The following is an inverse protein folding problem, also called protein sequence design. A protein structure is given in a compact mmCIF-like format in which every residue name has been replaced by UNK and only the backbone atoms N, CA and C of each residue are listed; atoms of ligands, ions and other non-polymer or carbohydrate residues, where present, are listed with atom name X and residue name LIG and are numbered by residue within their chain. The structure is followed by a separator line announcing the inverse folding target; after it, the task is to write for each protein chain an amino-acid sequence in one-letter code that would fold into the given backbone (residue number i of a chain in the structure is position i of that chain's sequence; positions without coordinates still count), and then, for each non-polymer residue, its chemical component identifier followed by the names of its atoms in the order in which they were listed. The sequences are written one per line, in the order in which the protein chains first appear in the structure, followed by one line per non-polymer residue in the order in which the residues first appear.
data_IF_191684561667
#
_entry.id   IF_191684561667
#
_cell.length_a   1.000
_cell.length_b   1.000
_cell.length_c   1.000
_cell.angle_alpha   90.00
_cell.angle_beta   90.00
_cell.angle_gamma   90.00
#
_symmetry.space_group_name_H-M   'P 1'
#
loop_
_entity.id
_entity.type
_entity.pdbx_description
1 polymer ?
#
# COMPACT_ATOMS: atom_id res chain seq x y z
N UNK A 1 -17.93 22.76 -4.08
CA UNK A 1 -17.98 23.80 -3.24
C UNK A 1 -18.69 24.91 -3.68
N UNK A 2 -19.52 25.93 -2.32
CA UNK A 2 -20.21 26.76 -2.33
C UNK A 2 -19.73 27.88 -2.76
N UNK A 3 -18.62 28.11 -2.48
CA UNK A 3 -17.67 29.38 -2.21
C UNK A 3 -16.68 29.35 -3.60
N UNK A 4 -16.05 28.74 -3.83
CA UNK A 4 -14.97 28.26 -4.80
C UNK A 4 -15.38 27.87 -6.59
N UNK A 5 -16.55 27.07 -6.07
CA UNK A 5 -17.35 26.71 -7.64
C UNK A 5 -15.97 25.36 -8.19
N UNK A 6 -15.04 24.96 -7.51
CA UNK A 6 -14.47 23.92 -8.33
C UNK A 6 -14.95 22.84 -9.07
N UNK A 7 -14.60 22.38 -10.23
CA UNK A 7 -14.86 21.67 -10.78
C UNK A 7 -14.42 20.21 -11.13
N UNK A 8 -15.01 18.93 -10.78
CA UNK A 8 -14.34 17.64 -11.43
C UNK A 8 -15.01 17.22 -12.07
N UNK A 9 -14.14 16.11 -13.01
CA UNK A 9 -14.63 15.41 -14.08
C UNK A 9 -14.52 13.96 -13.56
N UNK A 10 -15.52 12.82 -14.00
CA UNK A 10 -15.78 11.69 -13.84
C UNK A 10 -15.59 11.00 -15.01
N UNK A 11 -14.56 10.10 -15.08
CA UNK A 11 -14.17 9.47 -16.24
C UNK A 11 -14.63 8.19 -15.75
N UNK A 12 -15.23 7.93 -17.22
CA UNK A 12 -15.18 5.98 -17.05
C UNK A 12 -15.50 5.18 -18.55
N UNK A 13 -15.53 4.08 -18.77
CA UNK A 13 -15.83 3.90 -20.25
C UNK A 13 -17.29 2.97 -20.14
N UNK A 14 -18.02 3.88 -20.97
CA UNK A 14 -19.04 3.16 -21.32
C UNK A 14 -19.03 1.79 -21.79
N UNK A 15 -20.21 1.04 -21.45
CA UNK A 15 -20.01 -0.30 -21.67
C UNK A 15 -19.43 -1.01 -21.15
N UNK A 16 -18.40 -1.01 -20.46
CA UNK A 16 -17.54 -1.71 -19.48
C UNK A 16 -17.79 -1.36 -17.65
N UNK A 17 -17.62 -0.43 -17.76
CA UNK A 17 -18.26 0.09 -16.27
C UNK A 17 -19.38 0.10 -15.75
N UNK A 18 -19.60 -0.59 -14.50
CA UNK A 18 -20.57 -0.82 -13.78
C UNK A 18 -21.14 0.67 -13.88
N UNK A 19 -22.77 0.68 -14.19
CA UNK A 19 -23.19 2.14 -13.89
C UNK A 19 -23.73 2.24 -12.18
N UNK A 20 -23.95 1.34 -11.51
CA UNK A 20 -23.95 1.31 -10.01
C UNK A 20 -23.26 2.51 -9.16
N UNK A 21 -21.76 1.79 -10.36
CA UNK A 21 -20.44 2.60 -9.54
C UNK A 21 -20.40 3.93 -9.90
N UNK A 22 -20.96 4.34 -11.10
CA UNK A 22 -21.02 5.85 -12.02
C UNK A 22 -22.32 6.50 -11.04
N UNK A 23 -23.14 6.12 -10.60
CA UNK A 23 -24.28 6.59 -10.19
C UNK A 23 -24.23 6.92 -8.49
N UNK A 24 -23.27 5.62 -8.02
CA UNK A 24 -22.75 5.85 -6.80
C UNK A 24 -21.76 7.57 -6.04
N UNK A 25 -20.54 7.27 -7.51
CA UNK A 25 -20.08 8.33 -7.66
C UNK A 25 -20.52 9.72 -7.93
N UNK A 26 -21.66 9.72 -8.44
CA UNK A 26 -22.32 11.30 -9.34
C UNK A 26 -23.25 11.37 -7.65
N UNK A 27 -23.99 10.45 -7.17
CA UNK A 27 -24.94 10.55 -5.86
C UNK A 27 -23.92 11.56 -5.07
N UNK A 28 -22.70 11.12 -4.31
CA UNK A 28 -21.84 11.42 -3.71
C UNK A 28 -21.23 13.30 -3.62
N UNK A 29 -20.82 12.62 -5.05
CA UNK A 29 -20.26 14.30 -5.24
C UNK A 29 -21.03 15.62 -5.60
N UNK A 30 -22.63 14.70 -5.88
CA UNK A 30 -23.56 16.17 -6.40
C UNK A 30 -24.11 16.13 -4.52
N UNK A 31 -24.21 15.41 -3.52
CA UNK A 31 -24.48 15.71 -2.03
C UNK A 31 -23.33 16.61 -1.40
N UNK A 32 -22.42 16.79 -1.89
CA UNK A 32 -21.17 17.97 -1.09
C UNK A 32 -21.98 19.01 -0.93
N UNK A 33 -22.04 18.90 0.26
CA UNK A 33 -22.70 20.80 0.66
C UNK A 33 -21.00 21.37 1.81
N UNK A 34 -20.71 22.01 1.13
CA UNK A 34 -18.85 22.23 1.83
C UNK A 34 -18.60 23.98 1.08
N UNK A 35 -18.30 24.90 1.63
CA UNK A 35 -18.06 25.96 1.27
C UNK A 35 -16.46 25.89 0.05
N UNK A 36 -15.82 25.41 0.64
CA UNK A 36 -14.35 24.90 0.24
C UNK A 36 -13.76 23.51 -0.51
N UNK A 37 -13.83 23.17 -1.38
CA UNK A 37 -12.57 22.08 -1.51
C UNK A 37 -11.34 22.53 -1.85
N UNK A 38 -10.09 21.94 -1.78
CA UNK A 38 -9.13 22.44 -1.71
C UNK A 38 -8.51 21.62 -2.60
N UNK A 39 -8.65 19.91 -2.68
CA UNK A 39 -7.89 19.60 -3.50
C UNK A 39 -8.54 18.06 -3.80
N UNK A 40 -8.12 17.24 -4.81
CA UNK A 40 -8.61 15.69 -4.73
C UNK A 40 -8.79 14.89 -3.52
N UNK A 41 -7.98 15.40 -2.37
CA UNK A 41 -7.44 14.61 -1.40
C UNK A 41 -8.71 14.86 0.20
N UNK A 42 -9.22 16.44 -0.50
CA UNK A 42 -10.44 16.87 0.61
C UNK A 42 -11.48 16.35 0.20
N UNK A 43 -11.76 16.00 -1.39
CA UNK A 43 -13.06 15.41 -2.02
C UNK A 43 -12.97 13.58 -1.56
N UNK A 44 -11.85 13.72 -1.69
CA UNK A 44 -11.45 11.70 -1.04
C UNK A 44 -11.81 11.72 -0.26
N UNK A 45 -11.85 12.49 0.99
CA UNK A 45 -12.30 12.08 2.72
C UNK A 45 -13.77 12.35 2.39
N UNK A 46 -14.32 13.32 1.48
CA UNK A 46 -16.01 13.35 1.73
C UNK A 46 -16.64 12.24 1.32
N UNK A 47 -16.26 11.53 0.21
CA UNK A 47 -16.72 10.33 -0.41
C UNK A 47 -16.19 8.87 -0.25
N UNK A 48 -15.28 8.78 0.48
CA UNK A 48 -15.49 7.70 1.47
C UNK A 48 -16.06 6.93 2.12
N UNK A 49 -16.41 5.34 1.96
CA UNK A 49 -17.76 4.60 2.97
C UNK A 49 -17.10 4.75 4.45
N UNK A 50 -16.26 4.98 4.73
CA UNK A 50 -15.41 4.79 5.84
C UNK A 50 -14.09 5.69 6.67
N UNK A 51 -14.67 6.67 6.88
CA UNK A 51 -13.63 8.19 6.90
C UNK A 51 -12.48 7.60 8.10
N UNK A 52 -13.50 7.34 9.55
CA UNK A 52 -12.74 7.26 10.46
C UNK A 52 -12.08 5.61 10.17
N UNK A 53 -11.47 4.76 9.14
CA UNK A 53 -10.70 3.63 8.89
C UNK A 53 -9.19 4.23 8.38
N UNK A 54 -8.47 3.39 9.01
CA UNK A 54 -6.98 3.52 8.64
C UNK A 54 -6.72 3.34 7.34
N UNK A 55 -7.55 2.34 6.73
CA UNK A 55 -6.78 1.67 5.47
C UNK A 55 -8.04 2.83 4.65
N UNK A 56 -7.05 3.58 3.37
CA UNK A 56 -7.43 4.02 2.54
C UNK A 56 -8.28 3.65 1.52
N UNK A 57 -9.52 4.20 1.41
CA UNK A 57 -10.79 3.27 0.52
C UNK A 57 -10.28 3.99 -1.13
N UNK A 58 -9.59 5.32 -1.45
CA UNK A 58 -9.58 5.57 -3.28
C UNK A 58 -7.92 5.24 -3.11
N UNK A 59 -7.96 4.97 -4.37
CA UNK A 59 -6.36 5.31 -5.22
C UNK A 59 -6.08 6.18 -5.34
N UNK A 60 -5.56 7.64 -5.03
CA UNK A 60 -4.74 8.39 -6.01
C UNK A 60 -3.23 7.76 -6.54
N UNK A 61 -3.43 8.37 -7.42
CA UNK A 61 -2.13 8.50 -8.55
C UNK A 61 -1.94 9.63 -9.58
N UNK A 62 -0.81 10.08 -9.40
CA UNK A 62 -0.44 10.94 -10.59
C UNK A 62 -0.11 10.41 -11.96
N UNK A 63 -0.15 9.14 -11.97
CA UNK A 63 0.14 8.30 -13.38
C UNK A 63 -0.66 8.00 -14.15
N UNK A 64 -0.79 8.60 -15.22
CA UNK A 64 -1.66 8.82 -16.35
C UNK A 64 -2.21 7.33 -17.12
N UNK A 65 -0.82 6.64 -17.25
CA UNK A 65 -1.11 4.88 -17.47
C UNK A 65 -1.94 4.14 -16.48
N UNK A 66 -1.39 4.12 -15.54
CA UNK A 66 -2.04 3.86 -14.55
C UNK A 66 -3.68 4.04 -13.99
N UNK A 67 -4.23 5.10 -14.07
CA UNK A 67 -5.58 5.88 -14.42
C UNK A 67 -6.51 5.33 -16.04
N UNK A 68 -5.88 5.06 -16.85
CA UNK A 68 -6.03 4.19 -18.25
C UNK A 68 -6.50 2.97 -18.16
N UNK A 69 -4.85 2.05 -17.51
CA UNK A 69 -5.38 0.93 -16.90
C UNK A 69 -6.64 0.28 -15.97
N UNK A 70 -7.31 1.11 -14.95
CA UNK A 70 -8.12 1.23 -13.94
C UNK A 70 -9.69 1.37 -14.98
N UNK A 71 -9.46 2.45 -15.92
CA UNK A 71 -10.49 2.47 -16.47
C UNK A 71 -11.02 1.56 -17.36
N UNK A 72 -9.74 0.85 -18.30
CA UNK A 72 -10.09 -0.35 -18.97
C UNK A 72 -11.10 -1.45 -17.97
N UNK A 73 -10.12 -1.51 -16.61
CA UNK A 73 -11.06 -2.53 -16.20
C UNK A 73 -11.78 -2.23 -15.53
N UNK A 74 -12.83 -1.15 -16.15
CA UNK A 74 -14.11 -1.16 -15.69
C UNK A 74 -14.33 -0.39 -14.40
N UNK A 75 -13.40 0.91 -13.81
CA UNK A 75 -13.51 1.48 -12.73
C UNK A 75 -13.76 3.00 -13.00
N UNK A 76 -14.06 3.70 -12.25
CA UNK A 76 -14.22 5.46 -12.30
C UNK A 76 -13.23 5.70 -11.86
N UNK A 77 -12.69 7.08 -12.87
CA UNK A 77 -11.35 7.83 -12.19
C UNK A 77 -12.22 9.50 -12.21
N UNK A 78 -11.83 9.98 -10.70
CA UNK A 78 -12.15 11.23 -10.83
C UNK A 78 -10.85 12.20 -10.55
N UNK A 79 -11.68 13.30 -11.45
CA UNK A 79 -10.13 14.18 -11.78
C UNK A 79 -10.53 15.66 -11.04
N UNK A 80 -10.39 16.44 -9.90
CA UNK A 80 -10.34 17.56 -9.47
C UNK A 80 -9.57 18.86 -10.14
N UNK A 81 -10.21 19.91 -10.57
CA UNK A 81 -9.81 20.94 -10.92
C UNK A 81 -8.60 21.63 -10.07
N UNK A 82 -7.27 21.86 -10.83
CA UNK A 82 -5.83 22.29 -9.79
C UNK A 82 -5.06 20.70 -9.23
N UNK A 83 -5.96 19.79 -9.52
CA UNK A 83 -5.01 18.71 -8.49
C UNK A 83 -4.35 17.87 -9.53
N UNK A 84 -2.99 17.69 -8.58
CA UNK A 84 -2.06 17.10 -9.88
C UNK A 84 -2.29 15.40 -9.97
N UNK A 85 -2.99 15.03 -9.26
CA UNK A 85 -3.77 13.72 -9.06
C UNK A 85 -5.09 13.18 -9.87
N UNK A 86 -4.99 11.58 -10.34
CA UNK A 86 -6.41 10.99 -10.17
C UNK A 86 -6.95 10.29 -8.99
N UNK A 87 -8.48 10.23 -8.65
CA UNK A 87 -8.78 9.57 -7.61
C UNK A 87 -9.76 8.30 -8.49
N UNK A 88 -9.03 7.10 -8.31
CA UNK A 88 -9.52 5.94 -8.73
C UNK A 88 -10.52 5.39 -7.98
N UNK A 89 -11.46 5.17 -7.93
CA UNK A 89 -12.96 4.13 -7.25
C UNK A 89 -13.79 3.55 -8.53
N UNK A 90 -14.16 1.76 -7.69
CA UNK A 90 -13.67 1.67 -6.24
C UNK A 90 -12.33 1.02 -6.10
N UNK A 91 -11.68 1.05 -5.15
CA UNK A 91 -10.31 0.52 -5.14
C UNK A 91 -10.58 -0.33 -3.81
N UNK A 92 -9.14 -1.48 -3.96
CA UNK A 92 -9.08 -2.70 -2.80
C UNK A 92 -7.42 -2.27 -2.67
N UNK A 93 -7.00 -2.97 -1.38
CA UNK A 93 -5.90 -3.23 -0.86
C UNK A 93 -5.01 -3.89 -2.12
N UNK A 94 -5.34 -4.76 -2.71
CA UNK A 94 -4.42 -4.86 -3.99
C UNK A 94 -4.13 -3.95 -4.66
N UNK A 95 -4.83 -3.63 -5.19
CA UNK A 95 -4.96 -2.21 -5.98
C UNK A 95 -3.92 -1.32 -5.63
N UNK A 96 -3.73 -0.69 -4.61
CA UNK A 96 -2.31 -0.21 -3.66
C UNK A 96 -1.17 -0.36 -3.82
N UNK A 97 -1.19 -1.87 -3.80
CA UNK A 97 -0.06 -2.92 -3.68
C UNK A 97 0.69 -2.99 -5.11
N UNK A 98 0.06 -3.01 -6.17
CA UNK A 98 0.41 -2.94 -7.39
C UNK A 98 1.01 -1.47 -8.37
N UNK A 99 1.38 -1.77 -8.73
CA UNK A 99 1.97 -0.50 -9.84
C UNK A 99 1.43 -0.98 -11.25
N UNK A 100 1.66 0.43 -12.24
CA UNK A 100 1.69 -0.18 -13.10
C UNK A 100 3.17 -0.47 -14.39
N UNK A 101 4.20 -0.18 -13.20
CA UNK A 101 5.61 -1.15 -13.67
C UNK A 101 5.42 -2.77 -13.45
N UNK A 102 4.72 -2.93 -13.19
CA UNK A 102 4.08 -4.50 -12.82
C UNK A 102 4.27 -4.83 -14.37
N UNK A 103 3.24 -4.62 -14.89
CA UNK A 103 2.48 -5.21 -16.02
C UNK A 103 3.32 -4.40 -17.76
N UNK A 104 4.37 -3.36 -17.24
CA UNK A 104 5.35 -2.95 -18.07
C UNK A 104 6.98 -4.32 -18.07
N UNK A 105 6.56 -4.86 -17.22
CA UNK A 105 8.12 -5.83 -17.12
C UNK A 105 7.85 -7.31 -18.04
N UNK A 106 8.56 -8.32 -17.47
CA UNK A 106 8.28 -9.42 -17.87
C UNK A 106 7.23 -10.03 -16.70
N UNK A 107 6.39 -11.14 -16.96
CA UNK A 107 5.44 -11.30 -16.01
C UNK A 107 6.41 -11.81 -14.62
N UNK A 108 7.48 -12.34 -14.96
CA UNK A 108 8.16 -13.27 -13.61
C UNK A 108 9.05 -12.14 -13.02
N UNK A 109 9.19 -11.59 -13.42
CA UNK A 109 9.78 -10.25 -13.02
C UNK A 109 8.95 -9.23 -12.21
N UNK A 110 7.84 -8.95 -12.64
CA UNK A 110 6.42 -8.24 -12.01
C UNK A 110 6.14 -9.04 -10.34
N UNK A 111 5.74 -10.53 -10.71
CA UNK A 111 5.87 -11.13 -9.89
C UNK A 111 6.67 -11.49 -8.35
N UNK A 112 7.83 -11.57 -9.17
CA UNK A 112 9.16 -11.20 -8.13
C UNK A 112 9.08 -9.43 -7.20
N UNK A 113 8.66 -8.56 -7.72
CA UNK A 113 8.80 -7.70 -7.07
C UNK A 113 7.32 -7.28 -5.99
N UNK A 114 6.09 -7.86 -6.60
CA UNK A 114 4.86 -8.52 -5.76
C UNK A 114 5.45 -9.16 -4.92
N UNK A 115 5.34 -10.09 -4.86
CA UNK A 115 5.97 -10.64 -3.55
C UNK A 115 7.09 -10.05 -2.37
N UNK A 116 7.82 -8.94 -3.22
CA UNK A 116 8.92 -8.26 -2.31
C UNK A 116 7.80 -6.95 -1.56
N UNK A 117 6.92 -6.70 -2.15
CA UNK A 117 6.15 -5.73 -1.57
C UNK A 117 5.57 -6.24 -0.39
N UNK A 118 5.24 -7.39 -0.97
CA UNK A 118 3.76 -8.00 0.62
C UNK A 118 4.94 -8.37 1.45
N UNK A 119 6.05 -8.99 1.32
CA UNK A 119 7.06 -8.80 2.65
C UNK A 119 7.02 -7.58 3.11
N UNK A 120 7.91 -6.78 2.43
CA UNK A 120 7.89 -5.46 2.82
C UNK A 120 6.36 -5.01 3.73
N UNK A 121 5.21 -4.83 3.14
CA UNK A 121 4.16 -4.89 3.55
C UNK A 121 4.04 -4.93 5.10
N UNK A 122 4.56 -6.51 5.25
CA UNK A 122 4.04 -6.96 6.36
C UNK A 122 5.60 -7.12 7.65
N UNK A 123 6.95 -6.56 7.01
CA UNK A 123 8.05 -6.49 7.76
C UNK A 123 7.51 -4.59 8.20
N UNK A 124 7.57 -3.89 7.72
CA UNK A 124 6.79 -2.56 7.51
C UNK A 124 5.85 -2.08 8.66
N UNK A 125 5.33 -3.39 9.14
CA UNK A 125 3.71 -3.54 9.93
C UNK A 125 4.26 -4.19 11.51
N UNK A 126 4.82 -5.26 11.06
CA UNK A 126 5.33 -5.59 12.42
C UNK A 126 6.32 -6.18 12.91
N UNK A 127 7.53 -5.82 11.88
CA UNK A 127 8.85 -6.29 12.51
C UNK A 127 9.25 -5.37 13.70
N UNK A 128 8.93 -4.38 13.47
CA UNK A 128 9.23 -3.28 15.49
C UNK A 128 8.97 -4.64 16.39
N UNK A 129 7.48 -4.19 16.51
CA UNK A 129 6.72 -5.03 17.47
C UNK A 129 7.33 -6.59 17.71
N UNK A 130 7.32 -7.11 16.72
CA UNK A 130 7.94 -8.84 16.65
C UNK A 130 9.25 -8.50 17.55
N UNK A 131 9.95 -7.62 17.41
CA UNK A 131 11.48 -7.76 17.87
C UNK A 131 11.43 -7.59 19.41
N UNK A 132 10.40 -6.80 19.39
CA UNK A 132 9.47 -6.14 21.41
C UNK A 132 9.31 -7.49 21.72
N UNK A 133 8.58 -8.09 21.30
CA UNK A 133 7.74 -9.13 22.15
C UNK A 133 8.82 -9.78 21.87
N UNK A 134 10.03 -10.52 21.43
CA UNK A 134 10.62 -11.38 21.12
C UNK A 134 11.58 -11.64 22.28
N UNK A 135 12.13 -9.93 22.76
CA UNK A 135 13.31 -9.47 23.53
C UNK A 135 12.62 -9.32 24.82
N UNK A 136 11.59 -9.37 25.19
CA UNK A 136 10.40 -8.78 26.34
C UNK A 136 9.89 -10.12 26.76
N UNK A 137 9.17 -10.87 25.96
CA UNK A 137 8.54 -12.00 26.91
C UNK A 137 9.12 -13.44 26.34
N UNK A 138 9.89 -13.51 25.06
CA UNK A 138 9.73 -14.68 24.36
C UNK A 138 11.23 -15.20 24.35
N UNK A 139 12.21 -14.48 25.41
CA UNK A 139 13.86 -14.88 24.96
C UNK A 139 14.72 -16.08 24.65
N UNK A 140 14.20 -17.31 25.15
CA UNK A 140 13.79 -18.67 24.78
C UNK A 140 14.32 -18.97 23.48
N UNK A 141 13.46 -17.96 22.64
CA UNK A 141 12.98 -18.31 20.93
C UNK A 141 13.98 -17.74 20.19
N UNK A 142 15.59 -16.93 21.24
CA UNK A 142 16.66 -16.61 20.67
C UNK A 142 17.68 -17.51 20.98
N UNK A 143 18.66 -18.04 20.08
CA UNK A 143 19.64 -18.40 20.15
C UNK A 143 20.61 -18.25 21.07
N UNK A 144 20.85 -18.69 22.08
CA UNK A 144 21.65 -18.46 23.23
C UNK A 144 23.06 -17.21 22.85
N UNK A 145 23.58 -17.69 21.78
CA UNK A 145 24.93 -16.86 21.23
C UNK A 145 24.33 -15.26 21.04
N UNK A 146 23.57 -15.64 20.57
CA UNK A 146 22.80 -14.44 19.83
C UNK A 146 22.15 -13.07 21.19
N UNK A 147 21.68 -13.77 22.20
CA UNK A 147 20.84 -13.43 22.77
C UNK A 147 22.04 -12.46 24.06
N UNK A 148 23.28 -13.42 24.28
CA UNK A 148 24.07 -12.67 24.56
C UNK A 148 24.98 -11.71 24.34
N UNK A 149 25.18 -11.41 22.69
CA UNK A 149 25.37 -10.56 21.68
C UNK A 149 24.55 -9.04 22.49
N UNK A 150 23.33 -9.75 22.31
CA UNK A 150 22.19 -8.85 22.69
C UNK A 150 22.36 -8.20 24.22
N UNK A 151 22.28 -8.89 24.98
CA UNK A 151 22.68 -8.09 26.51
C UNK A 151 24.06 -7.15 26.15
N UNK A 152 24.72 -7.63 25.77
CA UNK A 152 26.39 -6.96 25.67
C UNK A 152 26.11 -6.11 24.98
N UNK A 153 25.64 -6.06 23.76
CA UNK A 153 25.13 -4.87 23.10
C UNK A 153 24.47 -3.32 23.74
N UNK A 154 23.76 -4.11 24.82
CA UNK A 154 22.49 -3.21 25.75
C UNK A 154 23.19 -2.85 27.10
N UNK A 155 24.37 -3.09 27.41
CA UNK A 155 24.96 -3.52 28.88
C UNK A 155 24.99 -1.62 29.16
N UNK A 156 25.55 -0.94 28.35
CA UNK A 156 25.74 0.27 28.57
C UNK A 156 24.45 1.34 28.29
N UNK A 157 23.12 0.71 28.01
CA UNK A 157 22.03 1.14 27.48
C UNK A 157 21.08 1.32 28.59
N UNK A 158 20.63 2.95 29.04
CA UNK A 158 20.15 3.70 30.15
C UNK A 158 18.18 3.19 30.04
N UNK A 159 17.87 3.41 28.84
CA UNK A 159 16.62 3.63 28.12
C UNK A 159 15.84 1.67 28.42
N UNK A 160 14.65 1.61 28.70
CA UNK A 160 13.95 0.64 28.04
C UNK A 160 13.78 0.35 27.02
N UNK A 161 14.22 -1.06 26.16
CA UNK A 161 13.78 -1.46 25.11
C UNK A 161 12.61 -0.67 23.78
N UNK A 162 11.51 -0.28 25.16
CA UNK A 162 10.44 0.36 24.19
C UNK A 162 10.84 1.40 23.97
N UNK A 163 10.96 2.60 24.61
CA UNK A 163 11.74 3.89 24.20
C UNK A 163 12.48 3.77 23.84
N UNK A 164 13.79 2.86 23.19
CA UNK A 164 14.76 3.15 22.51
C UNK A 164 14.08 2.71 20.68
N UNK A 165 12.97 2.00 21.01
CA UNK A 165 11.98 1.63 19.63
C UNK A 165 11.85 3.01 18.86
N UNK A 166 10.58 3.54 20.00
CA UNK A 166 9.81 4.75 19.68
C UNK A 166 10.83 6.14 19.60
N UNK A 167 11.80 6.20 20.12
CA UNK A 167 13.01 7.36 19.65
C UNK A 167 13.49 7.11 18.62
N UNK A 168 13.79 5.93 17.92
CA UNK A 168 14.24 5.53 16.53
C UNK A 168 13.11 5.59 15.55
N UNK A 169 11.80 5.21 15.91
CA UNK A 169 10.86 5.15 14.75
C UNK A 169 10.37 6.96 15.12
N UNK A 170 10.06 7.40 15.54
CA UNK A 170 9.91 9.26 15.54
C UNK A 170 10.95 9.25 15.04
N UNK A 171 12.19 9.19 15.27
CA UNK A 171 13.28 10.09 14.30
C UNK A 171 13.49 9.53 12.84
N UNK A 172 13.00 8.31 12.52
CA UNK A 172 12.96 7.82 11.20
C UNK A 172 11.47 8.48 10.61
N UNK A 173 10.76 8.89 10.84
CA UNK A 173 9.52 9.72 10.59
C UNK A 173 9.84 11.15 10.31
N UNK A 174 10.47 11.55 11.45
CA UNK A 174 10.81 12.79 11.27
C UNK A 174 11.91 12.95 9.81
N UNK A 175 13.08 12.35 10.03
CA UNK A 175 14.24 12.41 8.78
C UNK A 175 13.27 12.21 6.89
N UNK A 176 11.83 11.34 7.30
CA UNK A 176 11.35 11.20 6.10
C UNK A 176 10.58 12.41 5.86
N UNK A 177 9.76 13.08 7.35
CA UNK A 177 8.75 14.04 6.59
C UNK A 177 9.57 15.42 6.36
N UNK A 178 11.02 15.22 7.25
CA UNK A 178 11.90 16.71 6.48
C UNK A 178 12.39 16.46 5.04
N UNK A 179 12.49 15.07 4.78
CA UNK A 179 13.00 14.89 3.38
C UNK A 179 12.21 15.06 2.22
N UNK A 180 10.78 14.64 2.05
CA UNK A 180 9.78 15.41 1.20
C UNK A 180 9.23 16.78 1.03
N UNK A 181 9.49 17.32 2.27
CA UNK A 181 9.43 18.71 2.04
C UNK A 181 10.68 19.18 1.52
N UNK A 182 12.03 18.67 1.46
CA UNK A 182 13.34 19.50 1.11
C UNK A 182 12.58 19.14 -0.60
N UNK A 183 13.41 20.34 -1.57
CA UNK A 183 13.14 20.30 -2.82
C UNK A 183 14.31 19.50 -3.48
N UNK A 184 14.29 18.77 -4.13
CA UNK A 184 15.53 17.95 -5.47
C UNK A 184 16.87 17.66 -4.47
N UNK A 185 17.97 17.60 -4.78
CA UNK A 185 18.85 16.90 -3.77
C UNK A 185 18.80 17.22 -2.58
N UNK A 186 17.95 18.16 -2.24
CA UNK A 186 18.47 18.62 -0.19
C UNK A 186 17.70 17.32 0.50
N UNK A 187 16.54 17.34 0.00
CA UNK A 187 15.45 16.31 0.25
C UNK A 187 16.89 14.79 0.24
N UNK A 188 17.10 14.37 -0.98
CA UNK A 188 18.09 13.11 -0.60
C UNK A 188 18.88 13.30 0.34
N UNK A 189 19.72 14.40 0.08
CA UNK A 189 21.01 14.65 1.25
C UNK A 189 20.52 15.00 2.71
N UNK A 190 19.39 15.23 3.14
CA UNK A 190 18.88 15.37 4.42
C UNK A 190 18.22 14.08 4.90
N UNK A 191 18.03 13.33 4.01
CA UNK A 191 17.59 11.53 4.19
C UNK A 191 19.22 10.81 4.51
N UNK A 192 20.36 10.92 3.74
CA UNK A 192 21.38 10.51 4.29
C UNK A 192 22.07 10.65 5.37
N UNK A 193 22.15 12.12 5.47
CA UNK A 193 22.67 12.86 6.56
C UNK A 193 22.14 12.59 7.84
N UNK A 194 20.68 12.11 7.73
CA UNK A 194 19.86 12.62 8.63
C UNK A 194 20.01 10.58 9.36
N UNK A 195 20.09 9.87 8.18
CA UNK A 195 20.39 8.28 8.58
C UNK A 195 21.81 8.07 9.11
N UNK A 196 22.95 8.53 8.16
CA UNK A 196 23.61 8.43 9.10
C UNK A 196 24.17 8.91 10.21
N UNK A 197 24.28 10.33 10.68
CA UNK A 197 24.81 11.33 11.22
C UNK A 197 23.82 10.59 12.46
N UNK A 198 22.67 10.40 12.67
CA UNK A 198 21.97 10.38 13.72
C UNK A 198 21.49 8.64 13.89
N UNK A 199 22.40 7.86 13.22
CA UNK A 199 22.59 6.45 13.43
C UNK A 199 23.90 6.52 14.42
N UNK A 200 25.21 7.43 13.82
CA UNK A 200 26.33 7.40 14.39
C UNK A 200 26.19 7.79 15.91
N UNK A 201 25.30 9.13 15.82
CA UNK A 201 25.83 9.80 17.39
C UNK A 201 24.65 8.81 18.13
N UNK A 202 23.72 8.01 17.58
CA UNK A 202 23.34 7.58 18.96
C UNK A 202 23.58 6.28 19.40
N UNK A 203 24.68 5.64 18.05
CA UNK A 203 25.24 4.54 18.57
C UNK A 203 26.76 4.88 20.02
N UNK A 204 27.34 6.10 19.11
CA UNK A 204 28.35 6.65 20.42
C UNK A 204 27.47 6.99 21.44
N UNK A 205 26.43 7.96 21.76
CA UNK A 205 25.98 8.03 22.76
C UNK A 205 25.24 7.02 23.63
N UNK A 206 25.78 6.00 23.31
CA UNK A 206 25.28 4.72 23.66
C UNK A 206 23.80 4.71 24.29
N UNK A 207 22.77 5.09 23.32
CA UNK A 207 21.26 5.27 23.39
C UNK A 207 20.67 4.52 22.79
N UNK A 208 20.78 4.03 21.82
CA UNK A 208 20.08 2.75 21.51
C UNK A 208 21.27 1.66 20.72
N UNK A 209 20.48 0.25 21.25
CA UNK A 209 21.46 -0.81 20.61
C UNK A 209 21.84 -0.79 18.98
N UNK A 210 22.72 -1.13 18.47
CA UNK A 210 22.93 -1.62 16.79
C UNK A 210 22.10 -2.38 16.05
N UNK A 211 21.81 -3.62 16.77
CA UNK A 211 20.45 -4.14 16.18
C UNK A 211 19.05 -3.72 16.29
N UNK A 212 18.89 -3.21 17.05
CA UNK A 212 17.63 -1.68 16.59
C UNK A 212 17.89 -1.05 15.87
N UNK A 213 18.55 -0.36 15.83
CA UNK A 213 18.74 0.35 14.40
C UNK A 213 18.81 -0.28 12.85
N UNK A 214 19.44 -1.44 13.09
CA UNK A 214 18.92 -2.37 11.78
C UNK A 214 17.73 -2.75 11.23
N UNK A 215 17.06 -3.47 12.54
CA UNK A 215 15.22 -3.63 12.68
C UNK A 215 14.87 -2.37 12.00
N UNK A 216 15.24 -1.20 13.02
CA UNK A 216 14.33 0.07 12.18
C UNK A 216 14.62 0.47 10.29
N UNK A 217 15.63 0.34 10.83
CA UNK A 217 16.68 0.82 8.88
C UNK A 217 15.73 -0.17 7.84
N UNK A 218 15.66 -1.35 8.10
CA UNK A 218 14.90 -2.56 6.95
C UNK A 218 13.02 -2.32 7.38
N UNK A 219 12.48 -1.67 8.78
CA UNK A 219 10.95 -1.64 8.08
C UNK A 219 11.16 -0.07 7.43
N UNK A 220 11.94 0.86 7.76
CA UNK A 220 12.20 2.17 7.16
C UNK A 220 11.96 2.17 5.68
N UNK A 221 13.17 1.16 5.34
CA UNK A 221 13.21 0.62 3.94
C UNK A 221 11.87 0.30 3.28
N UNK A 222 11.13 -0.96 4.17
CA UNK A 222 10.35 -2.03 3.91
C UNK A 222 9.23 -1.14 3.71
N UNK A 223 8.77 -0.06 4.15
CA UNK A 223 7.78 1.31 3.85
C UNK A 223 8.20 1.74 2.60
N UNK A 224 9.10 2.07 2.11
CA UNK A 224 9.59 2.70 0.80
C UNK A 224 8.93 2.12 -0.61
N UNK A 225 8.88 0.75 -0.10
CA UNK A 225 8.66 -0.42 -1.13
C UNK A 225 7.30 -0.45 -1.44
N UNK A 226 6.66 0.38 -0.63
CA UNK A 226 4.80 -0.17 -0.39
C UNK A 226 4.22 0.94 -1.79
N UNK A 227 3.46 0.98 -3.02
CA UNK A 227 3.53 1.88 -4.00
C UNK A 227 2.46 3.56 -4.11
N UNK A 228 1.71 3.06 -2.96
CA UNK A 228 0.62 3.65 -2.56
C UNK A 228 1.15 4.46 -1.51
N UNK A 229 1.63 6.16 -1.44
CA UNK A 229 1.76 7.10 -1.01
C UNK A 229 0.62 7.12 0.48
N UNK A 230 -0.41 6.94 -0.11
CA UNK A 230 -1.61 6.77 1.22
C UNK A 230 -1.64 5.60 2.18
N UNK A 231 -1.24 4.36 1.11
CA UNK A 231 -1.41 3.27 2.22
C UNK A 231 -0.32 3.01 2.71
N UNK A 232 0.93 3.46 2.58
CA UNK A 232 1.83 3.45 3.21
C UNK A 232 2.24 4.66 4.63
N UNK A 233 1.10 5.59 4.69
CA UNK A 233 0.30 6.22 6.25
C UNK A 233 0.01 5.21 6.63
N UNK A 234 -0.98 4.69 6.63
CA UNK A 234 -2.22 3.84 7.16
C UNK A 234 -0.95 2.52 7.41
N UNK A 235 -0.14 2.21 7.02
CA UNK A 235 0.73 0.97 7.80
C UNK A 235 1.48 1.89 8.49
N UNK A 236 2.32 2.60 8.34
CA UNK A 236 2.84 3.81 9.64
C UNK A 236 2.11 4.04 10.94
N UNK A 237 1.08 3.94 10.89
CA UNK A 237 0.55 4.22 12.09
C UNK A 237 -0.05 2.89 12.66
N UNK A 238 -0.34 1.40 11.72
CA UNK A 238 -0.27 0.38 12.51
C UNK A 238 0.66 -0.03 12.96
N UNK A 239 2.04 0.28 12.33
CA UNK A 239 3.44 -0.02 12.70
C UNK A 239 3.35 0.05 14.67
N UNK A 240 2.60 1.48 14.24
CA UNK A 240 2.93 1.80 16.22
C UNK A 240 2.24 1.56 17.06
N UNK A 241 1.11 0.60 16.58
CA UNK A 241 0.02 0.09 17.16
C UNK A 241 0.39 -1.47 17.28
N UNK A 242 0.94 -2.16 16.41
CA UNK A 242 1.96 -3.17 16.97
C UNK A 242 3.71 -3.28 17.71
N UNK A 243 4.00 -2.12 17.86
CA UNK A 243 4.65 -1.88 18.55
C UNK A 243 4.03 -1.79 20.27
N UNK A 244 2.93 -0.99 20.25
CA UNK A 244 2.47 -1.05 21.77
C UNK A 244 2.27 -2.51 22.02
N UNK A 245 1.33 -3.31 20.91
CA UNK A 245 0.59 -4.30 21.24
C UNK A 245 1.72 -5.41 21.17
N UNK A 246 2.73 -5.51 20.83
CA UNK A 246 4.52 -6.06 21.32
C UNK A 246 4.66 -6.24 22.55
N UNK A 247 4.81 -4.53 23.17
CA UNK A 247 5.27 -4.24 24.46
C UNK A 247 4.62 -4.64 25.56
N UNK A 248 3.08 -4.74 25.24
CA UNK A 248 1.86 -4.87 26.41
C UNK A 248 1.58 -6.59 26.57
N UNK A 249 1.95 -7.03 25.40
CA UNK A 249 1.40 -8.59 25.32
C UNK A 249 1.70 -9.42 24.73
N UNK A 250 3.23 -8.94 23.80
CA UNK A 250 4.33 -10.37 23.61
C UNK A 250 3.78 -10.23 22.00
N UNK A 251 4.01 -12.03 21.66
CA UNK A 251 3.18 -12.79 20.75
C UNK A 251 1.61 -12.83 20.70
N UNK A 252 1.03 -12.56 21.85
CA UNK A 252 -0.41 -12.46 22.18
C UNK A 252 -1.17 -11.05 21.61
N UNK A 253 -0.17 -10.03 22.27
CA UNK A 253 -0.84 -9.01 21.47
C UNK A 253 -0.95 -8.61 20.10
N UNK A 254 0.52 -9.00 19.22
CA UNK A 254 0.41 -9.44 18.50
C UNK A 254 -0.40 -10.22 17.53
N UNK A 255 -0.82 -10.77 17.68
CA UNK A 255 -1.83 -12.04 17.07
C UNK A 255 -3.27 -11.73 17.20
N UNK A 256 -3.58 -10.76 18.35
CA UNK A 256 -5.12 -9.91 18.19
C UNK A 256 -4.79 -8.79 17.57
N UNK A 257 -4.36 -7.96 17.44
CA UNK A 257 -3.62 -6.95 15.93
C UNK A 257 -4.11 -7.30 14.94
N UNK A 258 -3.29 -8.48 14.79
CA UNK A 258 -3.49 -9.10 13.08
C UNK A 258 -5.19 -9.60 13.22
N UNK A 259 -5.70 -10.18 14.23
CA UNK A 259 -6.78 -10.82 14.22
C UNK A 259 -7.96 -9.15 14.00
N UNK A 260 -7.74 -8.25 14.84
CA UNK A 260 -8.76 -6.78 14.83
C UNK A 260 -8.39 -6.13 13.49
N UNK A 261 -7.00 -5.61 13.41
CA UNK A 261 -6.95 -5.28 11.85
C UNK A 261 -7.72 -5.63 10.78
N UNK A 262 -7.10 -6.61 10.61
CA UNK A 262 -7.42 -7.93 9.54
C UNK A 262 -9.11 -8.24 9.51
N UNK A 263 -9.42 -8.49 10.66
CA UNK A 263 -11.51 -8.17 10.38
C UNK A 263 -11.88 -7.13 9.74
N UNK A 264 -11.34 -5.79 10.15
CA UNK A 264 -11.69 -4.24 10.37
C UNK A 264 -11.62 -4.26 8.29
N UNK A 265 -10.49 -4.59 8.24
CA UNK A 265 -9.80 -4.46 6.81
C UNK A 265 -10.85 -5.47 5.93
N UNK A 266 -11.53 -6.64 6.38
CA UNK A 266 -12.41 -7.25 5.80
C UNK A 266 -13.42 -6.76 5.57
N UNK A 267 -14.55 -6.06 6.79
CA UNK A 267 -15.53 -5.29 6.91
C UNK A 267 -15.79 -4.03 5.68
N UNK A 268 -14.20 -3.38 5.63
CA UNK A 268 -14.47 -2.15 4.74
C UNK A 268 -14.98 -2.31 3.31
N UNK A 269 -15.66 -1.76 2.65
CA UNK A 269 -15.97 -1.47 1.85
C UNK A 269 -15.79 -0.56 0.90
N UNK A 270 -15.61 -0.04 -0.31
CA UNK A 270 -15.13 0.50 -1.54
C UNK A 270 -16.58 1.44 -2.46
N UNK A 271 -16.87 2.04 -2.36
CA UNK A 271 -18.41 2.21 -3.32
C UNK A 271 -18.89 0.88 -3.63
N UNK A 272 -18.85 0.04 -2.40
CA UNK A 272 -19.85 -1.23 -2.40
C UNK A 272 -19.18 -2.69 -2.52
N UNK A 273 -17.77 -2.39 -3.00
CA UNK A 273 -17.11 -3.43 -3.44
C UNK A 273 -15.94 -3.79 -2.25
N UNK A 274 -16.31 -4.76 -1.67
CA UNK A 274 -15.18 -5.48 -0.62
C UNK A 274 -13.92 -5.08 -0.53
N UNK A 275 -13.08 -4.21 0.28
CA UNK A 275 -12.00 -3.31 0.20
C UNK A 275 -10.44 -4.58 0.12
N UNK A 276 -10.87 -5.95 0.74
CA UNK A 276 -10.18 -7.13 0.99
C UNK A 276 -10.23 -8.26 -0.09
N UNK A 277 -11.00 -7.50 -1.21
CA UNK A 277 -11.70 -8.65 -2.44
C UNK A 277 -10.51 -8.12 -3.49
N UNK A 278 -9.98 -9.67 -4.50
CA UNK A 278 -10.78 -10.88 -4.53
C UNK A 278 -10.44 -11.52 -3.16
N UNK A 279 -9.71 -11.44 -2.34
CA UNK A 279 -9.57 -12.54 -1.18
C UNK A 279 -10.33 -12.79 -0.50
N UNK A 280 -11.03 -11.87 0.40
CA UNK A 280 -12.36 -11.88 1.06
C UNK A 280 -13.15 -10.70 0.63
N UNK A 281 -14.45 -11.25 -0.05
CA UNK A 281 -14.57 -12.23 0.06
C UNK A 281 -14.31 -12.60 -1.66
N UNK A 282 -13.86 -14.09 -1.50
CA UNK A 282 -13.37 -14.90 -2.56
C UNK A 282 -14.24 -14.61 -4.04
N UNK A 283 -13.88 -13.70 -4.55
CA UNK A 283 -14.19 -13.59 -6.03
C UNK A 283 -13.81 -14.98 -7.11
N UNK A 284 -14.66 -15.19 -8.35
CA UNK A 284 -13.83 -15.09 -9.69
C UNK A 284 -12.51 -14.69 -9.24
N UNK A 285 -11.66 -15.62 -8.91
CA UNK A 285 -10.19 -14.74 -9.23
C UNK A 285 -9.41 -14.25 -10.41
N UNK A 286 -9.65 -13.68 -11.50
CA UNK A 286 -8.36 -13.24 -12.35
C UNK A 286 -6.97 -13.89 -11.25
N UNK A 287 -6.25 -14.58 -11.91
CA UNK A 287 -5.15 -14.97 -11.35
C UNK A 287 -3.98 -13.92 -11.05
N UNK A 288 -4.26 -12.91 -11.14
CA UNK A 288 -3.47 -11.58 -11.26
C UNK A 288 -3.10 -10.88 -10.06
N UNK A 289 -3.47 -11.79 -9.06
CA UNK A 289 -3.35 -11.01 -7.61
C UNK A 289 -2.00 -10.82 -6.43
N UNK A 290 -1.24 -12.08 -6.60
CA UNK A 290 0.28 -11.86 -6.58
C UNK A 290 1.10 -12.74 -7.59
N UNK A 291 0.61 -13.81 -7.62
CA UNK A 291 1.47 -14.11 -9.02
C UNK A 291 1.05 -13.64 -10.24
N UNK A 292 1.78 -13.17 -11.02
CA UNK A 292 1.27 -12.06 -12.27
C UNK A 292 1.36 -12.85 -13.71
N UNK A 293 0.25 -13.62 -13.97
CA UNK A 293 -0.13 -14.51 -14.74
C UNK A 293 0.41 -13.51 -16.40
N UNK A 294 0.81 -14.40 -17.09
CA UNK A 294 0.93 -13.42 -18.75
C UNK A 294 0.17 -13.25 -19.25
N UNK A 295 0.02 -11.50 -20.26
CA UNK A 295 -0.71 -11.14 -20.00
C UNK A 295 -1.86 -11.96 -21.49
N UNK A 296 -1.26 -12.62 -22.12
CA UNK A 296 -1.96 -13.48 -22.82
C UNK A 296 -3.20 -14.33 -22.46
N UNK A 297 -2.85 -14.59 -20.94
CA UNK A 297 -3.86 -15.64 -20.70
C UNK A 297 -4.91 -14.72 -19.65
N UNK A 298 -4.45 -13.49 -19.59
CA UNK A 298 -5.85 -12.50 -18.63
C UNK A 298 -6.67 -12.25 -19.76
N UNK A 299 -7.51 -12.95 -20.11
CA UNK A 299 -8.54 -13.02 -20.93
C UNK A 299 -10.08 -12.09 -20.15
N UNK A 300 -10.27 -12.08 -19.09
CA UNK A 300 -11.59 -11.67 -18.68
C UNK A 300 -10.72 -10.37 -17.39
N UNK A 301 -11.73 -9.59 -17.27
CA UNK A 301 -11.19 -8.46 -16.73
C UNK A 301 -11.41 -8.92 -14.80
N UNK A 302 -11.51 -7.84 -14.22
CA UNK A 302 -11.60 -8.27 -12.40
C UNK A 302 -12.79 -8.64 -12.19
N UNK A 303 -13.59 -9.58 -11.53
CA UNK A 303 -14.92 -9.68 -10.94
C UNK A 303 -14.86 -8.89 -10.11
N UNK A 304 -14.65 -8.17 -9.43
CA UNK A 304 -14.83 -7.59 -8.09
C UNK A 304 -15.25 -6.39 -8.48
N UNK A 305 -15.32 -5.20 -9.55
CA UNK A 305 -16.23 -4.37 -10.20
C UNK A 305 -17.44 -4.44 -10.67
N UNK A 306 -17.96 -6.05 -10.72
CA UNK A 306 -18.82 -7.18 -12.06
C UNK A 306 -18.76 -6.14 -12.82
N UNK A 307 -17.55 -5.74 -13.67
CA UNK A 307 -18.05 -5.01 -15.10
C UNK A 307 -19.06 -5.64 -16.35
N UNK A 308 -19.58 -4.52 -17.40
CA UNK A 308 -20.37 -5.14 -17.92
C UNK A 308 -19.92 -5.82 -18.81
N UNK A 309 -18.71 -5.88 -19.38
CA UNK A 309 -18.14 -6.42 -20.25
C UNK A 309 -17.28 -7.15 -19.48
N UNK A 310 -17.35 -8.50 -19.69
CA UNK A 310 -16.09 -9.26 -18.92
C UNK A 310 -15.11 -9.31 -19.36
N UNK A 311 -15.78 -9.80 -21.07
CA UNK A 311 -13.82 -10.30 -21.83
C UNK A 311 -13.04 -9.36 -21.93
N UNK A 312 -11.82 -9.60 -21.69
CA UNK A 312 -10.54 -8.17 -22.37
C UNK A 312 -9.97 -8.14 -23.58
N UNK A 313 -10.62 -9.38 -24.02
CA UNK A 313 -10.08 -10.03 -25.69
C UNK A 313 -11.30 -10.98 -26.17
N UNK A 314 -11.62 -10.68 -27.12
CA UNK A 314 -13.12 -11.38 -28.09
C UNK A 314 -12.05 -12.10 -28.80
N UNK A 315 -11.05 -12.80 -29.07
CA UNK A 315 -10.08 -13.37 -29.40
C UNK A 315 -8.92 -14.39 -29.58
N UNK A 316 -7.60 -14.89 -30.31
CA UNK A 316 -6.52 -14.93 -30.21
C UNK A 316 -5.38 -13.89 -29.76
N UNK A 317 -5.02 -13.74 -28.51
CA UNK A 317 -4.33 -12.84 -28.32
C UNK A 317 -3.13 -12.28 -28.77
N UNK A 318 -2.59 -13.72 -28.86
CA UNK A 318 -1.40 -13.98 -30.17
C UNK A 318 -1.53 -14.44 -31.34
N UNK A 319 -1.78 -14.08 -32.62
CA UNK A 319 -2.82 -14.43 -33.73
C UNK A 319 -1.54 -14.65 -34.61
N UNK A 320 -0.44 -14.01 -34.57
CA UNK A 320 1.23 -14.35 -35.16
C UNK A 320 1.34 -16.16 -34.98
N UNK A 321 1.38 -16.76 -33.51
CA UNK A 321 1.99 -18.26 -33.56
C UNK A 321 1.08 -18.71 -33.90
N UNK A 322 -0.39 -18.88 -34.76
CA UNK A 322 -0.82 -19.68 -35.51
C UNK A 322 -0.21 -19.71 -37.36
N UNK A 323 0.16 -18.51 -37.72
CA UNK A 323 0.60 -18.42 -38.75
C UNK A 323 1.94 -19.17 -39.69
N UNK A 324 2.18 -19.64 -38.60
CA UNK A 324 3.42 -20.65 -39.07
C UNK A 324 2.70 -22.69 -38.87
N UNK A 325 1.32 -22.48 -38.68
CA UNK A 325 0.79 -23.85 -39.13
C UNK A 325 0.03 -24.14 -40.43
N UNK A 326 -0.38 -23.28 -40.85
CA UNK A 326 -1.46 -23.14 -42.12
C UNK A 326 -0.62 -22.31 -43.42
N UNK A 327 1.08 -23.31 -43.72
CA UNK A 327 1.19 -23.06 -45.57
C UNK A 327 0.49 -24.48 -46.17
N UNK A 328 0.10 -24.15 -46.99
CA UNK A 328 -0.12 -25.39 -47.98
C UNK A 328 -1.21 -25.94 -48.07
N UNK A 329 -2.57 -25.90 -48.00
CA UNK A 329 -3.27 -26.85 -49.27
C UNK A 329 -3.50 -25.89 -50.55
N UNK A 330 -2.81 -26.73 -51.42
CA UNK A 330 -3.48 -25.80 -53.02
C UNK A 330 -5.00 -26.58 -53.43
N UNK A 331 -5.40 -25.84 -53.73
CA UNK A 331 -7.13 -25.94 -54.35
C UNK A 331 -6.85 -26.86 -55.21
#
# INVERSE_FOLDING_TARGET
GNVNNVTCAILYIKGVTNPKIIEEVKRRINSIDIDFVSSDGTLDQLIEDHPLAIFPQILSTERPDRTASFLMEGRVAIIVDGAPNASIVPATFFDMMHTSGDYSLRWQYGTFMRIIRIISATLATILPGFYLALTLYHHEMIPTELLASLARARENIPFPIVVEILLMEISWELIREAGIRMPGVMGQTLGIIGAVILGEAVIAAELVSPILIIIVAITGLANLVIPSYTLGFGIRILRFVFVLLGAMAGFYGIAIGIFIFGGLACSIKSFGVPYFSPVAPRAKASPDIIPRMPTWLQKERPDVVNPKQRRRSGGIVRGWVKRDGRKDKPQ
#
